data_IF_104144537726
#
_entry.id   IF_104144537726
#
_cell.length_a   1.000
_cell.length_b   1.000
_cell.length_c   1.000
_cell.angle_alpha   90.00
_cell.angle_beta   90.00
_cell.angle_gamma   90.00
#
_symmetry.space_group_name_H-M   'P 1'
#
loop_
_entity.id
_entity.type
_entity.pdbx_description
1 polymer ?
#
# COMPACT_ATOMS: atom_id res chain seq x y z
N UNK A 1 -6.76 -23.69 -4.48
CA UNK A 1 -6.22 -22.38 -3.76
C UNK A 1 -4.92 -22.04 -4.69
N UNK A 2 -4.31 -21.05 -5.34
CA UNK A 2 -3.47 -20.11 -6.33
C UNK A 2 -1.98 -20.95 -5.34
N UNK A 3 -1.38 -21.13 -6.25
CA UNK A 3 -0.01 -21.99 -5.18
C UNK A 3 0.96 -20.96 -4.85
N UNK A 4 0.94 -19.28 -5.08
CA UNK A 4 1.10 -18.41 -4.71
C UNK A 4 0.85 -17.99 -2.96
N UNK A 5 -0.71 -17.92 -3.09
CA UNK A 5 -1.12 -17.90 -1.54
C UNK A 5 -0.58 -19.09 -0.77
N UNK A 6 -0.86 -20.18 -1.47
CA UNK A 6 -0.46 -21.29 -0.13
C UNK A 6 1.16 -20.92 0.38
N UNK A 7 2.24 -20.36 -0.65
CA UNK A 7 3.68 -19.99 -0.03
C UNK A 7 3.68 -19.26 1.35
N UNK A 8 2.52 -18.27 0.50
CA UNK A 8 2.01 -17.12 1.78
C UNK A 8 1.62 -17.14 2.91
N UNK A 9 0.71 -18.33 2.54
CA UNK A 9 0.11 -18.88 3.96
C UNK A 9 1.77 -19.18 4.93
N UNK A 10 2.21 -20.77 4.18
CA UNK A 10 3.58 -20.86 4.92
C UNK A 10 4.62 -20.09 5.58
N UNK A 11 4.72 -18.93 4.74
CA UNK A 11 5.30 -17.75 5.56
C UNK A 11 4.88 -16.92 6.16
N UNK A 12 3.38 -17.15 6.41
CA UNK A 12 2.20 -16.31 7.42
C UNK A 12 2.77 -17.46 8.83
N UNK A 13 2.51 -18.90 8.65
CA UNK A 13 2.30 -19.73 9.85
C UNK A 13 3.98 -20.00 10.31
N UNK A 14 4.91 -19.19 9.62
CA UNK A 14 6.28 -19.38 10.25
C UNK A 14 6.71 -17.40 10.99
N UNK A 15 5.87 -16.74 10.64
CA UNK A 15 6.00 -15.57 11.84
C UNK A 15 6.63 -14.70 10.46
N UNK A 16 7.22 -14.97 9.30
CA UNK A 16 7.53 -14.11 8.37
C UNK A 16 6.94 -12.77 7.39
N UNK A 17 7.54 -12.05 7.57
CA UNK A 17 7.10 -10.99 6.62
C UNK A 17 7.35 -11.31 5.17
N UNK A 18 6.61 -10.88 4.00
CA UNK A 18 6.17 -11.09 3.35
C UNK A 18 6.11 -10.68 1.85
N UNK A 19 6.54 -10.22 0.63
CA UNK A 19 5.89 -9.66 -0.47
C UNK A 19 5.12 -10.46 -1.67
N UNK A 20 4.03 -10.22 -2.17
CA UNK A 20 3.45 -10.54 -2.99
C UNK A 20 3.65 -9.51 -4.49
N UNK A 21 4.77 -10.12 -5.24
CA UNK A 21 5.03 -8.56 -6.44
C UNK A 21 4.11 -9.68 -7.29
N UNK A 22 3.79 -8.73 -8.19
CA UNK A 22 3.28 -9.52 -9.43
C UNK A 22 2.89 -7.93 -10.68
N UNK A 23 3.09 -8.37 -12.17
CA UNK A 23 2.68 -7.70 -12.97
C UNK A 23 1.21 -7.10 -13.23
N UNK A 24 1.12 -6.32 -14.01
CA UNK A 24 -0.19 -6.07 -14.16
C UNK A 24 -1.41 -7.07 -14.63
N UNK A 25 -2.34 -7.13 -14.29
CA UNK A 25 -3.66 -8.11 -14.68
C UNK A 25 -2.98 -9.39 -14.22
N UNK A 26 -2.07 -9.45 -13.43
CA UNK A 26 -2.11 -11.19 -12.29
C UNK A 26 -2.93 -11.06 -11.45
N UNK A 27 -3.63 -10.24 -10.90
CA UNK A 27 -4.58 -10.45 -10.24
C UNK A 27 -3.76 -10.52 -8.17
N UNK A 28 -3.28 -9.72 -7.80
CA UNK A 28 -2.55 -9.54 -6.80
C UNK A 28 -4.14 -9.48 -5.52
N UNK A 29 -4.63 -7.85 -6.20
CA UNK A 29 -5.90 -7.85 -4.82
C UNK A 29 -6.54 -9.31 -4.76
N UNK A 30 -7.16 -10.02 -5.56
CA UNK A 30 -7.63 -11.62 -5.51
C UNK A 30 -6.73 -12.07 -4.71
N UNK A 31 -5.48 -12.48 -4.72
CA UNK A 31 -4.79 -13.23 -4.37
C UNK A 31 -4.58 -12.19 -2.43
N UNK A 32 -4.85 -11.06 -2.69
CA UNK A 32 -4.90 -10.05 -1.01
C UNK A 32 -6.40 -10.98 -0.27
N UNK A 33 -7.29 -11.03 -1.04
CA UNK A 33 -8.16 -11.36 -0.71
C UNK A 33 -8.36 -13.23 -0.22
N UNK A 34 -7.60 -13.57 -0.93
CA UNK A 34 -7.95 -15.38 -0.74
C UNK A 34 -7.09 -15.32 0.51
N UNK A 35 -5.94 -14.45 0.91
CA UNK A 35 -4.72 -14.73 1.75
C UNK A 35 -6.03 -14.06 3.32
N UNK A 36 -6.74 -12.67 2.78
CA UNK A 36 -7.14 -12.27 4.29
C UNK A 36 -8.13 -13.37 4.60
N UNK A 37 -8.92 -14.55 3.69
CA UNK A 37 -9.99 -15.75 3.91
C UNK A 37 -9.42 -16.14 4.38
N UNK A 38 -8.09 -16.90 4.20
CA UNK A 38 -7.35 -18.19 4.80
C UNK A 38 -6.63 -17.41 6.28
N UNK A 39 -6.40 -16.51 6.20
CA UNK A 39 -6.00 -16.11 7.83
C UNK A 39 -6.80 -16.12 8.82
N UNK A 40 -8.04 -15.43 7.94
CA UNK A 40 -9.66 -15.40 9.25
C UNK A 40 -9.87 -16.99 9.50
N UNK A 41 -9.61 -17.97 8.54
CA UNK A 41 -10.18 -19.35 8.93
C UNK A 41 -9.28 -19.40 9.65
N UNK A 42 -8.08 -19.77 9.62
CA UNK A 42 -6.76 -20.19 10.36
C UNK A 42 -6.91 -19.78 11.83
N UNK A 43 -6.97 -18.43 11.91
CA UNK A 43 -6.89 -17.42 12.99
C UNK A 43 -8.13 -16.63 13.36
N UNK A 44 -9.08 -17.40 13.74
CA UNK A 44 -10.21 -16.78 13.75
C UNK A 44 -10.80 -15.71 15.15
N UNK A 45 -9.66 -15.79 16.22
CA UNK A 45 -9.65 -14.32 16.95
C UNK A 45 -9.21 -13.41 16.46
N UNK A 46 -8.06 -13.47 15.52
CA UNK A 46 -7.37 -12.43 15.23
C UNK A 46 -7.94 -11.22 14.48
N UNK A 47 -7.39 -10.15 14.47
CA UNK A 47 -8.30 -9.45 13.72
C UNK A 47 -7.24 -9.09 12.69
N UNK A 48 -7.35 -8.45 11.87
CA UNK A 48 -6.86 -8.14 10.58
C UNK A 48 -6.33 -6.77 10.16
N UNK A 49 -5.54 -5.68 9.94
CA UNK A 49 -5.55 -4.78 9.00
C UNK A 49 -4.94 -4.23 7.64
N UNK A 50 -5.99 -3.77 6.62
CA UNK A 50 -5.64 -3.66 5.48
C UNK A 50 -5.73 -2.34 4.89
N UNK A 51 -4.42 -1.94 4.30
CA UNK A 51 -4.51 -0.62 4.21
C UNK A 51 -4.28 -0.56 2.40
N UNK A 52 -4.60 0.79 1.97
CA UNK A 52 -5.00 1.07 0.41
C UNK A 52 -4.60 2.14 0.66
N UNK A 53 -4.18 3.17 -0.82
CA UNK A 53 -4.27 4.23 -1.05
C UNK A 53 -5.25 5.04 -1.48
N UNK A 54 -6.41 4.48 -2.02
CA UNK A 54 -7.46 4.85 -2.01
C UNK A 54 -8.64 4.36 -1.64
N UNK A 55 -9.86 5.44 -1.36
CA UNK A 55 -11.28 4.39 -0.87
C UNK A 55 -11.64 3.78 -1.79
N UNK A 56 -11.51 3.83 -3.12
CA UNK A 56 -12.26 3.12 -3.81
C UNK A 56 -11.64 1.49 -3.68
N UNK A 57 -10.05 1.56 -3.73
CA UNK A 57 -9.70 0.17 -2.89
C UNK A 57 -9.95 -0.26 -1.54
N UNK A 58 -10.77 0.61 -0.71
CA UNK A 58 -10.89 -0.04 0.80
C UNK A 58 -12.63 -0.69 0.70
N UNK A 59 -13.73 -0.12 -0.44
CA UNK A 59 -15.03 -0.82 -0.56
C UNK A 59 -14.97 -1.60 -1.34
N UNK A 60 -13.54 -2.10 -2.41
CA UNK A 60 -13.64 -2.66 -2.89
C UNK A 60 -13.51 -4.33 -2.34
N UNK A 61 -12.01 -4.22 -1.46
CA UNK A 61 -11.72 -5.19 -0.83
C UNK A 61 -13.15 -5.87 0.39
N UNK A 62 -13.53 -4.20 1.40
CA UNK A 62 -14.44 -4.58 1.98
C UNK A 62 -15.70 -5.31 1.84
N UNK A 63 -15.91 -5.25 0.52
CA UNK A 63 -17.77 -5.65 -0.19
C UNK A 63 -17.08 -7.23 -0.87
N UNK A 64 -15.37 -8.00 -1.08
CA UNK A 64 -15.02 -8.81 -1.27
C UNK A 64 -14.81 -9.75 -0.15
N UNK A 65 -14.84 -9.73 0.98
CA UNK A 65 -14.44 -10.40 2.07
C UNK A 65 -15.35 -10.14 3.30
N UNK A 66 -16.16 -9.26 3.62
CA UNK A 66 -17.44 -8.96 4.33
C UNK A 66 -17.09 -9.76 5.84
N UNK A 67 -16.20 -9.25 6.32
CA UNK A 67 -15.85 -9.68 7.87
C UNK A 67 -15.30 -9.00 9.26
N UNK A 68 -16.16 -9.39 10.05
CA UNK A 68 -15.65 -8.27 11.13
C UNK A 68 -14.53 -8.56 12.06
N UNK A 69 -13.48 -9.61 11.49
CA UNK A 69 -12.29 -9.19 11.89
C UNK A 69 -11.37 -8.89 10.77
N UNK A 70 -11.28 -8.11 9.92
CA UNK A 70 -10.84 -7.22 9.07
C UNK A 70 -11.39 -6.14 9.45
N UNK A 71 -10.64 -4.94 8.89
CA UNK A 71 -10.79 -3.36 9.14
C UNK A 71 -9.59 -3.15 8.06
N UNK A 72 -10.51 -2.23 6.79
CA UNK A 72 -9.83 -2.06 5.41
C UNK A 72 -9.87 -0.62 5.98
N UNK A 73 -8.96 0.52 5.50
CA UNK A 73 -8.94 1.34 5.09
C UNK A 73 -7.70 1.94 4.90
N UNK A 74 -7.70 3.75 4.54
CA UNK A 74 -6.53 3.97 3.70
C UNK A 74 -5.39 4.06 4.75
N UNK A 75 -4.31 4.18 4.10
CA UNK A 75 -2.94 4.42 4.99
C UNK A 75 -3.12 5.95 5.98
N UNK A 76 -4.13 6.97 5.70
CA UNK A 76 -3.79 7.88 6.68
C UNK A 76 -4.97 7.70 7.73
N UNK A 77 -6.01 6.99 7.41
CA UNK A 77 -7.05 6.54 8.43
C UNK A 77 -6.83 5.79 9.17
N UNK A 78 -5.58 4.23 8.77
CA UNK A 78 -5.03 3.53 9.78
C UNK A 78 -4.39 4.58 10.51
N UNK A 79 -3.38 5.35 10.15
CA UNK A 79 -2.25 6.26 11.26
C UNK A 79 -3.27 7.05 12.19
N UNK A 80 -4.13 7.87 11.50
CA UNK A 80 -4.77 8.28 12.86
C UNK A 80 -5.81 7.37 13.69
N UNK A 81 -5.96 6.53 13.07
CA UNK A 81 -7.10 6.08 14.24
C UNK A 81 -6.15 5.13 15.19
N UNK A 82 -4.89 4.79 15.07
CA UNK A 82 -4.02 3.87 16.02
C UNK A 82 -3.12 4.90 17.42
N UNK A 83 -3.54 6.43 16.56
CA UNK A 83 -2.87 7.70 17.44
C UNK A 83 -3.45 8.59 18.05
N UNK A 84 -5.05 8.96 17.73
CA UNK A 84 -5.47 9.90 17.55
C UNK A 84 -6.17 10.12 19.52
N UNK A 85 -6.01 8.76 19.83
CA UNK A 85 -6.36 8.49 21.51
C UNK A 85 -5.00 8.88 22.46
N UNK A 86 -3.76 8.90 22.04
CA UNK A 86 -2.95 9.65 22.30
C UNK A 86 -1.96 11.22 22.49
N UNK A 87 -3.51 12.03 23.01
CA UNK A 87 -3.19 13.62 23.15
C UNK A 87 -2.44 14.65 23.41
N UNK A 88 -2.06 13.62 24.56
CA UNK A 88 -1.32 14.28 25.48
C UNK A 88 0.32 13.95 24.59
N UNK A 89 0.92 12.88 24.04
CA UNK A 89 1.88 12.18 23.30
C UNK A 89 1.87 13.22 21.98
N UNK A 90 0.71 13.37 21.07
CA UNK A 90 0.43 14.30 20.04
C UNK A 90 0.55 15.72 20.00
N UNK A 91 0.28 16.17 21.22
CA UNK A 91 0.90 17.52 21.49
C UNK A 91 2.45 17.47 21.73
N UNK A 92 2.87 16.89 22.36
CA UNK A 92 4.14 17.21 23.08
C UNK A 92 5.03 16.83 21.87
N UNK A 93 5.18 15.81 20.44
CA UNK A 93 5.88 15.09 19.38
C UNK A 93 5.31 16.04 17.94
N UNK A 94 4.06 16.99 18.51
CA UNK A 94 4.23 17.80 17.48
C UNK A 94 4.86 19.26 18.19
N UNK A 95 4.85 19.70 19.35
CA UNK A 95 5.55 20.65 19.62
C UNK A 95 7.20 20.46 19.26
N UNK A 96 7.57 19.37 19.90
CA UNK A 96 8.68 18.87 18.99
C UNK A 96 9.12 18.89 18.31
N UNK A 97 8.41 18.53 16.84
CA UNK A 97 8.50 19.14 15.37
C UNK A 97 8.24 20.41 14.84
N UNK A 98 7.52 20.70 15.70
CA UNK A 98 7.53 22.18 15.41
C UNK A 98 8.84 23.09 15.57
N UNK A 99 9.34 22.37 16.67
CA UNK A 99 10.77 22.89 17.54
C UNK A 99 11.94 22.19 16.64
N UNK A 100 11.86 22.03 15.85
CA UNK A 100 12.94 20.24 15.20
C UNK A 100 12.98 20.93 13.34
N UNK A 101 14.47 21.48 13.06
CA UNK A 101 14.69 22.28 11.97
C UNK A 101 14.32 20.53 11.04
N UNK A 102 13.90 21.24 9.77
CA UNK A 102 13.61 19.89 8.92
C UNK A 102 12.87 18.86 8.96
N UNK A 103 12.12 19.09 10.03
CA UNK A 103 10.80 18.22 10.44
C UNK A 103 9.79 17.85 9.42
N UNK A 104 9.83 18.91 8.54
CA UNK A 104 8.82 19.17 7.34
C UNK A 104 7.12 19.66 8.35
N UNK A 105 7.01 19.97 8.96
CA UNK A 105 6.01 21.20 9.57
C UNK A 105 6.32 21.93 10.32
N UNK A 106 5.76 23.23 9.84
CA UNK A 106 6.22 24.91 10.36
C UNK A 106 5.00 24.80 10.84
N UNK A 107 4.94 26.32 11.41
CA UNK A 107 3.39 26.76 11.90
C UNK A 107 3.74 28.35 11.08
N UNK A 108 2.64 28.24 10.24
CA UNK A 108 2.69 30.06 9.63
C UNK A 108 2.42 31.00 11.08
N UNK A 109 3.09 31.98 10.07
CA UNK A 109 3.53 32.93 10.89
C UNK A 109 3.81 33.22 12.74
N UNK A 110 4.53 32.03 13.41
CA UNK A 110 5.18 32.62 14.59
C UNK A 110 6.47 31.81 14.46
N UNK A 111 7.27 33.12 14.43
CA UNK A 111 8.96 33.00 15.14
C UNK A 111 9.18 32.61 16.32
N UNK A 112 10.16 31.89 16.46
CA UNK A 112 11.47 31.36 17.51
C UNK A 112 10.79 30.13 17.59
N UNK A 113 10.78 29.82 19.55
CA UNK A 113 10.40 28.38 19.53
C UNK A 113 9.01 28.43 20.25
N UNK A 114 8.10 27.20 19.91
CA UNK A 114 6.63 27.07 20.10
C UNK A 114 7.02 26.04 21.25
N UNK A 115 6.02 27.30 22.64
CA UNK A 115 6.06 26.77 24.12
C UNK A 115 5.80 25.37 24.02
N UNK A 116 6.41 24.74 24.95
CA UNK A 116 5.70 23.45 25.30
C UNK A 116 4.23 23.31 25.92
N UNK A 117 3.69 24.35 26.20
CA UNK A 117 2.20 24.65 26.71
C UNK A 117 1.63 25.01 25.42
N UNK A 118 1.62 25.42 24.05
CA UNK A 118 0.66 26.17 23.36
C UNK A 118 -0.10 24.92 22.77
N UNK A 119 -0.78 23.97 23.05
CA UNK A 119 -1.63 23.49 22.75
C UNK A 119 -2.63 23.31 24.42
N UNK A 120 -2.51 24.03 24.89
CA UNK A 120 -2.60 23.82 26.29
C UNK A 120 -3.59 25.04 27.03
N UNK A 121 -2.11 26.08 26.61
CA UNK A 121 -2.46 27.41 27.46
C UNK A 121 -3.51 28.26 26.41
N UNK A 122 -4.54 28.51 27.25
CA UNK A 122 -6.06 29.20 26.95
C UNK A 122 -6.44 28.61 25.37
N UNK A 123 -6.65 26.99 26.17
CA UNK A 123 -7.60 26.24 25.47
C UNK A 123 -8.83 25.67 26.22
N UNK A 124 -10.04 24.98 25.02
CA UNK A 124 -10.77 24.64 26.00
C UNK A 124 -10.15 23.27 27.04
N UNK A 125 -10.45 22.71 27.73
CA UNK A 125 -10.77 21.45 28.18
C UNK A 125 -9.79 20.09 27.80
N UNK A 126 -11.18 19.87 26.85
CA UNK A 126 -11.61 19.04 25.53
C UNK A 126 -10.70 19.26 23.99
N UNK A 127 -9.78 20.36 24.10
CA UNK A 127 -9.41 20.94 23.47
C UNK A 127 -8.31 19.33 22.73
N UNK A 128 -8.42 18.74 21.84
CA UNK A 128 -7.78 17.83 21.09
C UNK A 128 -7.25 18.03 19.58
N UNK A 129 -6.05 17.83 19.43
CA UNK A 129 -4.79 17.84 17.76
C UNK A 129 -6.38 16.90 17.09
N UNK A 130 -6.58 17.33 15.73
CA UNK A 130 -7.80 16.42 14.91
C UNK A 130 -7.25 16.22 13.78
N UNK A 131 -7.04 15.41 12.71
CA UNK A 131 -7.02 15.16 11.28
C UNK A 131 -8.35 15.27 10.39
N UNK A 132 -7.39 16.22 9.35
CA UNK A 132 -8.51 16.74 8.17
C UNK A 132 -8.14 16.89 6.83
N UNK A 133 -8.72 16.96 6.21
CA UNK A 133 -8.29 17.16 4.95
C UNK A 133 -7.31 18.88 4.11
N UNK A 134 -7.78 19.59 5.38
CA UNK A 134 -7.12 20.77 5.13
C UNK A 134 -5.92 20.82 6.33
N UNK A 135 -4.83 22.06 6.60
CA UNK A 135 -4.17 22.01 7.87
C UNK A 135 -4.34 23.69 8.15
N UNK A 136 -4.09 23.19 9.44
CA UNK A 136 -4.48 24.60 10.70
C UNK A 136 -3.72 24.31 11.70
N UNK A 137 -2.91 24.04 11.90
CA UNK A 137 -1.73 24.08 13.05
C UNK A 137 -2.08 24.53 14.03
N UNK A 138 -2.35 26.22 14.04
CA UNK A 138 -2.76 27.16 15.12
C UNK A 138 -4.28 26.17 15.64
N UNK A 139 -5.03 25.96 15.28
CA UNK A 139 -5.71 25.21 16.02
C UNK A 139 -6.13 23.37 16.29
N UNK A 140 -4.79 23.36 15.99
CA UNK A 140 -4.91 21.72 16.11
C UNK A 140 -4.88 21.14 15.07
N UNK A 141 -5.51 21.37 13.94
CA UNK A 141 -5.73 20.69 12.66
C UNK A 141 -4.39 20.09 12.00
N UNK A 142 -4.05 19.22 11.81
CA UNK A 142 -3.40 18.10 10.65
C UNK A 142 -3.67 17.54 9.76
N UNK A 143 -3.28 17.74 8.43
CA UNK A 143 -3.33 16.99 7.19
C UNK A 143 -2.90 16.01 7.34
N UNK A 144 -2.88 15.53 5.67
CA UNK A 144 -2.43 14.06 5.03
C UNK A 144 -1.21 14.11 5.63
N UNK A 145 -0.30 15.35 5.03
CA UNK A 145 1.26 14.96 4.99
C UNK A 145 1.80 15.16 6.25
N UNK A 146 1.02 16.25 7.35
CA UNK A 146 1.49 16.27 8.74
C UNK A 146 0.75 14.39 9.48
N UNK A 147 0.07 14.21 9.12
CA UNK A 147 -0.72 12.65 9.88
C UNK A 147 0.61 12.08 9.92
N UNK A 148 1.29 11.87 8.47
CA UNK A 148 1.70 10.84 8.05
C UNK A 148 3.15 10.93 8.95
N UNK A 149 4.08 11.89 9.11
CA UNK A 149 5.35 12.44 9.51
C UNK A 149 5.22 12.38 11.06
N UNK A 150 3.94 12.87 11.78
CA UNK A 150 3.80 12.64 12.95
C UNK A 150 3.71 11.13 13.44
N UNK A 151 2.72 10.67 13.15
CA UNK A 151 2.49 9.21 13.47
C UNK A 151 4.44 8.80 13.23
N UNK A 152 5.14 8.53 11.93
CA UNK A 152 6.33 8.17 12.43
C UNK A 152 6.92 8.22 13.30
N UNK A 153 6.70 9.69 13.58
CA UNK A 153 7.83 9.94 14.93
C UNK A 153 7.31 9.68 16.59
N UNK A 154 5.58 9.26 16.32
CA UNK A 154 5.64 8.93 17.38
C UNK A 154 5.28 7.33 17.70
N UNK A 155 4.98 6.49 16.70
CA UNK A 155 5.97 5.24 16.41
C UNK A 155 7.27 4.75 16.71
N UNK A 156 7.86 5.58 16.38
CA UNK A 156 9.74 5.57 16.73
C UNK A 156 9.90 6.14 18.25
N UNK A 157 8.92 7.03 18.69
CA UNK A 157 9.19 7.77 19.98
C UNK A 157 8.44 6.65 21.24
N UNK A 158 7.54 6.41 20.65
CA UNK A 158 6.67 5.61 21.73
C UNK A 158 6.46 4.07 21.55
N UNK A 159 7.29 3.11 21.72
CA UNK A 159 7.21 1.78 21.44
C UNK A 159 5.73 1.35 21.96
N UNK A 160 4.75 1.73 22.77
CA UNK A 160 3.75 1.15 23.76
C UNK A 160 2.49 1.50 22.53
N UNK A 161 2.80 2.84 21.77
CA UNK A 161 1.96 2.50 20.47
C UNK A 161 2.32 1.24 19.28
N UNK A 162 3.32 1.13 18.93
CA UNK A 162 3.81 0.39 18.50
C UNK A 162 3.22 -1.04 19.14
N UNK A 163 3.18 -0.96 20.22
CA UNK A 163 2.95 -3.11 20.90
C UNK A 163 0.96 -2.53 21.34
N UNK A 164 0.64 -1.65 21.25
CA UNK A 164 -0.74 -1.44 20.49
C UNK A 164 -1.42 -1.75 19.71
N UNK A 165 -0.35 -1.26 18.89
CA UNK A 165 -1.23 -1.75 17.19
C UNK A 165 -1.00 -3.43 17.05
N UNK A 166 0.28 -3.67 16.91
CA UNK A 166 0.64 -5.54 17.15
C UNK A 166 -0.33 -6.20 18.06
N UNK A 167 -1.11 -5.88 19.30
CA UNK A 167 -1.85 -6.53 19.89
C UNK A 167 -3.41 -6.26 19.10
N UNK A 168 -3.59 -5.10 18.70
CA UNK A 168 -4.63 -5.02 18.18
C UNK A 168 -5.04 -5.27 16.03
N UNK A 169 -3.93 -5.73 16.05
CA UNK A 169 -3.68 -6.30 14.48
C UNK A 169 -2.50 -7.15 14.67
N UNK A 170 -2.64 -8.35 14.93
CA UNK A 170 -1.57 -9.27 14.66
C UNK A 170 -1.25 -9.28 13.15
N UNK A 171 -2.09 -9.18 12.23
CA UNK A 171 -1.44 -9.43 10.76
C UNK A 171 -2.22 -7.88 10.22
N UNK A 172 -0.98 -7.24 9.50
CA UNK A 172 -1.03 -5.71 8.65
C UNK A 172 -0.67 -5.95 7.10
N UNK A 173 -1.69 -6.00 6.09
CA UNK A 173 -1.33 -5.93 5.33
C UNK A 173 -1.70 -4.77 4.08
N UNK A 174 -1.04 -4.51 2.99
CA UNK A 174 -0.88 -3.14 2.46
C UNK A 174 -1.21 -3.71 0.57
N UNK A 175 -1.98 -2.86 0.16
CA UNK A 175 -2.41 -2.91 -0.99
C UNK A 175 -2.02 -2.04 -1.94
N UNK A 176 -1.22 -2.14 -2.82
CA UNK A 176 -0.25 -1.68 -4.04
C UNK A 176 0.82 -0.78 -2.99
N UNK A 177 1.84 -1.20 -2.63
CA UNK A 177 2.87 -1.14 -1.46
C UNK A 177 3.70 -0.12 -2.21
N UNK A 178 3.85 0.22 -3.54
CA UNK A 178 5.10 0.52 -4.77
C UNK A 178 4.62 2.09 -4.13
N UNK A 179 3.27 2.60 -4.31
CA UNK A 179 2.68 3.90 -3.68
C UNK A 179 2.46 4.13 -2.67
N UNK A 180 3.15 3.47 -1.55
CA UNK A 180 3.34 3.64 -0.19
C UNK A 180 4.28 4.49 0.11
N UNK A 181 4.15 5.37 1.13
CA UNK A 181 5.40 6.42 1.53
C UNK A 181 6.50 5.89 2.06
N UNK A 182 7.44 6.21 1.90
CA UNK A 182 8.28 5.53 2.50
C UNK A 182 8.46 5.40 4.14
N UNK A 183 7.83 6.44 5.00
CA UNK A 183 7.23 6.11 6.53
C UNK A 183 6.59 5.57 6.90
N UNK A 184 5.89 5.08 6.22
CA UNK A 184 4.76 3.94 6.55
C UNK A 184 5.73 2.52 6.50
N UNK A 185 6.62 2.11 5.31
CA UNK A 185 7.44 1.21 5.22
C UNK A 185 8.72 1.24 6.39
N UNK A 186 9.05 2.28 6.85
CA UNK A 186 10.08 2.48 7.61
C UNK A 186 9.23 1.58 9.01
N UNK A 187 7.97 2.33 9.61
CA UNK A 187 7.17 2.01 11.18
C UNK A 187 7.36 0.56 10.75
N UNK A 188 6.68 -0.14 9.76
CA UNK A 188 6.44 -1.54 9.64
C UNK A 188 7.19 -2.56 10.02
N UNK A 189 8.56 -1.79 9.09
CA UNK A 189 9.69 -2.82 9.07
C UNK A 189 10.86 -2.59 9.71
N UNK A 190 10.93 -1.16 10.26
CA UNK A 190 12.23 -0.60 11.03
C UNK A 190 11.86 -0.57 12.86
N UNK A 191 10.63 -0.21 12.85
CA UNK A 191 9.74 0.01 14.03
C UNK A 191 9.25 -1.42 15.00
N UNK A 192 7.90 -1.88 14.04
CA UNK A 192 7.74 -3.44 14.77
C UNK A 192 8.42 -3.72 15.28
N UNK A 193 9.63 -4.27 14.40
CA UNK A 193 10.59 -5.53 15.17
C UNK A 193 11.31 -5.20 15.87
N UNK A 194 11.43 -4.10 16.54
CA UNK A 194 11.92 -3.33 17.96
C UNK A 194 10.96 -4.13 19.25
N UNK A 195 9.41 -4.14 19.03
CA UNK A 195 8.56 -4.42 19.95
C UNK A 195 8.59 -6.09 19.74
N UNK A 196 8.79 -6.91 20.72
CA UNK A 196 8.47 -8.30 20.76
C UNK A 196 7.26 -9.13 20.58
N UNK A 197 6.03 -8.45 20.79
CA UNK A 197 4.58 -8.49 20.62
C UNK A 197 5.00 -9.51 18.48
N UNK A 198 4.38 -10.33 18.38
CA UNK A 198 4.24 -10.96 17.02
C UNK A 198 3.41 -9.58 16.49
N UNK A 199 3.42 -9.34 14.84
CA UNK A 199 3.18 -9.01 13.78
C UNK A 199 3.19 -9.56 12.64
N UNK A 200 3.04 -9.73 11.90
CA UNK A 200 3.05 -10.14 10.47
C UNK A 200 2.82 -9.21 9.33
N UNK A 201 3.64 -8.64 8.60
CA UNK A 201 3.31 -7.17 7.40
C UNK A 201 3.40 -7.80 6.21
N UNK A 202 2.09 -8.11 5.52
CA UNK A 202 2.20 -8.26 4.00
C UNK A 202 1.96 -7.30 3.40
N UNK A 203 2.87 -7.10 2.16
CA UNK A 203 2.89 -6.34 0.81
C UNK A 203 2.71 -6.83 -0.34
N UNK A 204 1.85 -6.14 -0.73
CA UNK A 204 0.67 -6.62 -2.22
C UNK A 204 1.27 -5.73 -3.33
N UNK A 205 1.90 -5.90 -4.21
CA UNK A 205 1.85 -4.62 -5.62
C UNK A 205 3.04 -5.26 -6.18
N UNK A 206 3.32 -3.99 -7.47
CA UNK A 206 4.07 -4.05 -8.64
C UNK A 206 5.23 -3.02 -8.47
N UNK A 207 6.81 -2.86 -8.33
CA UNK A 207 7.14 -1.87 -8.21
C UNK A 207 7.20 -1.10 -9.57
N UNK A 208 6.77 -2.02 -10.93
CA UNK A 208 7.02 -1.04 -11.91
C UNK A 208 5.77 -0.91 -12.29
N UNK A 209 4.58 -0.54 -11.35
CA UNK A 209 3.26 0.46 -11.38
C UNK A 209 3.46 1.39 -10.35
N UNK A 210 4.55 2.33 -9.69
CA UNK A 210 4.93 3.34 -9.08
C UNK A 210 4.39 4.56 -10.00
N UNK A 211 3.47 5.19 -9.28
CA UNK A 211 3.00 6.42 -10.41
C UNK A 211 3.37 7.51 -9.37
N UNK A 212 3.49 7.35 -8.28
CA UNK A 212 3.59 8.71 -7.81
C UNK A 212 4.94 8.86 -6.84
N UNK A 213 5.52 10.26 -7.12
CA UNK A 213 6.86 9.95 -6.82
C UNK A 213 7.20 10.27 -5.18
N UNK A 214 6.35 10.61 -4.16
CA UNK A 214 6.08 10.46 -3.04
C UNK A 214 6.17 8.70 -3.08
N UNK A 215 6.04 7.53 -3.54
CA UNK A 215 6.08 6.82 -2.74
C UNK A 215 7.21 6.16 -2.81
N UNK A 216 7.47 4.60 -2.05
CA UNK A 216 8.50 4.09 -2.23
C UNK A 216 9.24 3.34 -3.17
N UNK A 217 7.96 3.18 -4.49
CA UNK A 217 8.96 2.07 -5.55
C UNK A 217 9.24 0.86 -5.55
N UNK A 218 10.21 0.84 -4.64
CA UNK A 218 10.73 -0.88 -4.55
C UNK A 218 11.14 -1.10 -2.85
N UNK A 219 10.87 -2.39 -2.55
CA UNK A 219 11.10 -2.40 -0.92
C UNK A 219 12.53 -3.33 -1.24
N UNK A 220 13.25 -3.10 -2.27
CA UNK A 220 14.44 -4.61 -2.83
C UNK A 220 15.38 -4.66 -1.65
N UNK A 221 15.69 -3.11 -0.64
CA UNK A 221 16.85 -3.28 0.55
C UNK A 221 16.13 -4.27 1.63
N UNK A 222 15.05 -4.41 1.33
CA UNK A 222 14.19 -5.36 3.07
C UNK A 222 13.76 -7.28 2.14
N UNK A 223 14.07 -7.40 1.12
CA UNK A 223 13.60 -8.66 0.68
C UNK A 223 14.92 -9.31 1.03
N UNK A 224 14.37 -10.70 0.98
CA UNK A 224 15.95 -11.79 1.26
C UNK A 224 16.06 -12.16 -0.03
N UNK A 225 17.39 -12.40 -0.45
CA UNK A 225 18.12 -13.04 -1.33
C UNK A 225 19.75 -13.23 -0.79
N UNK A 226 20.05 -13.90 -2.01
CA UNK A 226 21.19 -14.09 -1.82
C UNK A 226 22.34 -13.00 -1.73
N UNK A 227 21.95 -12.27 -1.99
CA UNK A 227 22.98 -11.00 -2.05
C UNK A 227 22.09 -10.18 -0.83
N UNK A 228 21.24 -10.39 -0.25
CA UNK A 228 20.61 -9.63 1.31
C UNK A 228 20.18 -10.61 2.07
N UNK A 229 21.09 -11.55 2.28
CA UNK A 229 20.55 -12.27 3.41
C UNK A 229 20.13 -11.80 4.68
N UNK A 230 20.40 -10.93 5.22
CA UNK A 230 20.27 -9.79 6.31
C UNK A 230 19.01 -9.15 6.16
N UNK A 231 18.19 -9.57 4.71
CA UNK A 231 16.59 -8.90 4.97
C UNK A 231 15.58 -9.27 5.56
N UNK A 232 14.66 -9.12 5.61
CA UNK A 232 13.32 -9.54 6.88
C UNK A 232 11.99 -9.43 5.88
N UNK A 233 11.72 -9.40 4.71
CA UNK A 233 10.76 -9.72 3.68
C UNK A 233 11.02 -11.09 2.59
N UNK A 234 10.62 -11.88 2.28
CA UNK A 234 10.02 -13.18 1.60
C UNK A 234 8.89 -12.30 0.50
N UNK A 235 9.66 -12.77 -0.48
CA UNK A 235 8.82 -12.07 -1.99
C UNK A 235 8.35 -13.62 -2.32
N UNK A 236 6.89 -13.74 -3.04
CA UNK A 236 6.67 -14.61 -3.71
C UNK A 236 5.93 -14.02 -4.98
N UNK A 237 6.73 -14.51 -5.89
CA UNK A 237 6.26 -13.31 -7.18
C UNK A 237 5.18 -14.34 -8.16
N UNK A 238 4.00 -13.55 -8.19
CA UNK A 238 3.18 -13.65 -9.66
C UNK A 238 3.15 -13.77 -10.84
N UNK A 239 3.97 -15.00 -11.75
CA UNK A 239 3.95 -14.89 -12.81
C UNK A 239 2.78 -15.01 -13.81
N UNK A 240 1.94 -15.36 -13.42
CA UNK A 240 0.61 -15.53 -14.32
C UNK A 240 -0.47 -14.16 -14.72
N UNK A 241 -0.17 -13.73 -15.56
CA UNK A 241 -1.28 -12.55 -16.54
C UNK A 241 -2.75 -12.89 -16.54
N UNK A 242 -3.57 -12.80 -15.98
CA UNK A 242 -4.97 -13.44 -16.27
C UNK A 242 -5.77 -12.80 -17.17
N UNK A 243 -5.43 -11.19 -16.79
CA UNK A 243 -6.35 -10.20 -17.87
C UNK A 243 -5.95 -10.03 -19.06
N UNK A 244 -4.85 -10.08 -19.50
CA UNK A 244 -4.39 -9.52 -20.98
C UNK A 244 -3.76 -10.59 -21.89
N UNK A 245 -4.18 -10.25 -23.24
CA UNK A 245 -4.14 -11.40 -24.36
C UNK A 245 -2.11 -11.17 -24.52
N UNK A 246 -2.19 -12.53 -25.02
CA UNK A 246 -0.71 -12.57 -25.08
C UNK A 246 0.46 -11.52 -26.01
N UNK A 247 -0.11 -10.73 -27.15
CA UNK A 247 0.24 -9.42 -27.55
C UNK A 247 1.41 -8.74 -26.79
N UNK A 248 0.04 -8.20 -25.39
CA UNK A 248 -0.10 -7.44 -24.69
C UNK A 248 0.70 -7.66 -23.09
N UNK A 249 0.83 -9.47 -23.27
CA UNK A 249 1.95 -10.13 -22.07
C UNK A 249 3.63 -9.59 -22.53
N UNK A 250 3.56 -10.05 -23.98
CA UNK A 250 4.52 -10.01 -24.64
C UNK A 250 5.41 -8.48 -24.88
N UNK A 251 4.41 -7.57 -25.03
CA UNK A 251 5.22 -6.06 -25.06
C UNK A 251 5.37 -5.71 -23.39
N UNK A 252 4.28 -5.89 -22.38
CA UNK A 252 4.42 -5.60 -21.41
C UNK A 252 5.90 -6.50 -20.44
N UNK A 253 5.80 -7.48 -20.62
CA UNK A 253 7.62 -7.80 -20.20
C UNK A 253 8.88 -7.08 -20.95
N UNK A 254 8.52 -6.86 -22.35
CA UNK A 254 10.14 -5.70 -23.07
C UNK A 254 10.27 -4.61 -22.27
N UNK A 255 9.41 -4.26 -21.57
CA UNK A 255 9.10 -2.66 -21.07
C UNK A 255 9.78 -3.33 -19.65
N UNK A 256 9.61 -4.21 -19.03
CA UNK A 256 9.88 -4.41 -17.57
C UNK A 256 11.75 -4.40 -17.68
N UNK A 257 11.77 -3.65 -16.15
CA UNK A 257 13.23 -3.10 -15.86
C UNK A 257 13.34 -4.47 -14.82
N UNK A 258 12.80 -5.36 -14.29
CA UNK A 258 13.03 -5.94 -12.70
C UNK A 258 12.47 -7.28 -13.01
N UNK A 259 13.07 -8.13 -12.03
CA UNK A 259 13.14 -9.76 -12.51
C UNK A 259 12.19 -10.46 -12.89
N UNK A 260 11.15 -10.17 -12.91
CA UNK A 260 9.43 -10.68 -12.72
C UNK A 260 9.18 -10.79 -14.41
N UNK A 261 8.91 -11.73 -14.98
CA UNK A 261 8.71 -12.38 -16.25
C UNK A 261 7.42 -12.85 -16.33
N UNK A 262 6.06 -11.84 -16.81
CA UNK A 262 4.52 -12.34 -17.05
C UNK A 262 4.18 -13.90 -17.68
N UNK A 263 3.71 -14.57 -18.17
CA UNK A 263 3.25 -15.81 -18.30
C UNK A 263 1.64 -16.00 -18.49
N UNK A 264 0.92 -15.76 -19.36
CA UNK A 264 -0.06 -16.10 -19.81
C UNK A 264 -0.90 -17.13 -18.20
N UNK A 265 -1.91 -17.13 -18.22
CA UNK A 265 -2.83 -17.72 -17.30
C UNK A 265 -2.84 -19.15 -17.91
N UNK A 266 -3.02 -20.27 -17.02
CA UNK A 266 -3.30 -21.74 -16.94
C UNK A 266 -4.67 -21.94 -16.64
N UNK A 267 -5.72 -21.03 -15.66
CA UNK A 267 -6.86 -21.00 -15.16
C UNK A 267 -7.62 -20.79 -17.01
N UNK A 268 -8.33 -22.14 -17.43
CA UNK A 268 -8.83 -22.02 -18.46
C UNK A 268 -10.36 -20.72 -18.44
N UNK A 269 -10.68 -20.42 -17.09
CA UNK A 269 -11.54 -19.36 -17.16
C UNK A 269 -11.40 -17.73 -16.83
N UNK A 270 -9.84 -17.82 -17.08
CA UNK A 270 -9.34 -16.22 -17.32
C UNK A 270 -9.78 -16.01 -18.00
N UNK A 271 -9.88 -13.95 -17.78
CA UNK A 271 -10.64 -13.10 -18.86
C UNK A 271 -9.56 -13.15 -20.35
N UNK A 272 -8.36 -13.57 -20.16
CA UNK A 272 -7.74 -13.78 -21.29
C UNK A 272 -7.61 -14.88 -21.68
N UNK A 273 -8.39 -16.06 -21.63
CA UNK A 273 -8.83 -17.38 -22.27
C UNK A 273 -9.64 -17.08 -22.99
N UNK A 274 -9.51 -18.02 -24.44
CA UNK A 274 -10.70 -18.29 -25.43
C UNK A 274 -11.40 -19.11 -24.70
N UNK A 275 -13.12 -19.57 -25.49
CA UNK A 275 -13.97 -20.73 -25.04
C UNK A 275 -13.06 -22.28 -24.82
N UNK A 276 -12.55 -21.97 -25.93
CA UNK A 276 -11.56 -23.15 -26.62
C UNK A 276 -10.39 -23.48 -25.23
N UNK A 277 -10.27 -22.85 -24.21
CA UNK A 277 -8.96 -22.50 -23.57
C UNK A 277 -8.02 -22.55 -24.02
N UNK A 278 -7.60 -21.74 -24.85
CA UNK A 278 -6.42 -21.10 -25.76
C UNK A 278 -6.19 -19.35 -24.56
N UNK A 279 -5.05 -19.32 -25.02
CA UNK A 279 -4.56 -17.88 -24.81
C UNK A 279 -4.97 -17.05 -25.70
N UNK A 280 -5.75 -16.05 -25.43
CA UNK A 280 -6.20 -14.97 -26.73
C UNK A 280 -4.59 -14.32 -27.04
N UNK A 281 -4.63 -14.27 -28.62
CA UNK A 281 -3.07 -13.57 -29.07
C UNK A 281 -3.53 -12.40 -29.27
N UNK A 282 -4.79 -11.42 -29.17
CA UNK A 282 -4.90 -9.72 -29.09
C UNK A 282 -3.68 -9.23 -29.99
N UNK A 283 -4.00 -7.79 -30.51
CA UNK A 283 -2.77 -7.59 -31.47
C UNK A 283 -2.77 -5.83 -30.70
N UNK A 284 -1.81 -5.42 -31.34
CA UNK A 284 -1.33 -3.79 -30.51
C UNK A 284 -0.95 -3.09 -32.18
N UNK A 285 -0.86 -1.90 -31.94
CA UNK A 285 -0.83 -1.13 -32.77
C UNK A 285 -0.56 0.53 -32.52
N UNK A 286 0.49 0.95 -32.44
CA UNK A 286 1.12 2.77 -32.21
C UNK A 286 0.80 3.16 -32.89
N UNK A 287 0.00 4.54 -33.30
CA UNK A 287 -0.23 5.51 -33.76
C UNK A 287 0.17 6.62 -33.85
N UNK A 288 0.84 7.42 -34.17
CA UNK A 288 1.66 8.84 -34.35
C UNK A 288 1.16 9.72 -35.11
N UNK A 289 1.51 10.99 -34.85
CA UNK A 289 1.37 12.50 -35.58
C UNK A 289 2.12 13.00 -35.56
N UNK A 290 2.54 13.93 -36.72
CA UNK A 290 3.71 14.92 -36.38
C UNK A 290 2.76 16.18 -35.98
N UNK A 291 1.14 15.72 -36.32
CA UNK A 291 0.51 17.78 -35.74
C UNK A 291 0.24 17.47 -34.47
N UNK A 292 0.40 18.14 -33.20
CA UNK A 292 -0.13 18.24 -31.91
C UNK A 292 -2.14 18.00 -32.32
N UNK A 293 -2.41 17.71 -33.53
CA UNK A 293 -4.01 17.27 -33.11
C UNK A 293 -4.24 16.29 -33.18
N UNK A 294 -4.58 15.72 -31.69
CA UNK A 294 -4.64 13.83 -31.82
C UNK A 294 -6.07 13.53 -32.56
N UNK A 295 -6.67 14.49 -33.21
CA UNK A 295 -8.31 13.83 -33.57
C UNK A 295 -8.12 12.99 -35.06
N UNK A 296 -6.34 13.63 -35.39
CA UNK A 296 -6.54 12.71 -36.54
C UNK A 296 -6.22 11.09 -36.26
N UNK A 297 -5.48 10.75 -35.47
CA UNK A 297 -5.05 9.67 -34.92
C UNK A 297 -6.35 8.87 -34.10
N UNK A 298 -6.90 10.02 -33.25
CA UNK A 298 -8.17 9.43 -32.80
C UNK A 298 -9.13 8.55 -33.94
N UNK A 299 -9.48 9.20 -35.11
CA UNK A 299 -10.37 8.52 -36.10
C UNK A 299 -10.15 7.33 -36.80
N UNK A 300 -8.76 7.24 -37.12
CA UNK A 300 -7.92 6.26 -37.93
C UNK A 300 -7.72 5.45 -37.14
N UNK A 301 -8.06 5.15 -35.49
CA UNK A 301 -8.12 3.97 -34.18
C UNK A 301 -9.49 3.52 -34.54
N UNK A 302 -10.73 4.80 -34.38
CA UNK A 302 -11.78 4.26 -34.02
C UNK A 302 -12.28 3.45 -35.35
N UNK A 303 -11.76 4.14 -36.78
CA UNK A 303 -11.95 3.32 -37.86
C UNK A 303 -11.60 1.89 -37.67
N UNK A 304 -10.77 1.35 -37.90
CA UNK A 304 -9.91 0.03 -37.47
C UNK A 304 -10.40 -0.40 -36.10
N UNK A 305 -10.89 -0.53 -35.53
CA UNK A 305 -12.16 -0.64 -34.43
C UNK A 305 -13.22 -0.80 -34.51
N UNK A 306 -14.35 -0.16 -35.50
CA UNK A 306 -15.17 -0.59 -36.42
C UNK A 306 -15.20 -1.53 -37.46
N UNK A 307 -14.12 -1.58 -38.33
CA UNK A 307 -13.88 -2.41 -39.24
C UNK A 307 -13.57 -3.85 -39.09
N UNK A 308 -13.43 -4.12 -37.49
CA UNK A 308 -13.29 -5.86 -36.82
C UNK A 308 -12.07 -6.17 -37.21
N UNK A 309 -10.32 -5.33 -37.48
CA UNK A 309 -9.34 -5.92 -37.66
C UNK A 309 -8.60 -5.92 -36.32
N UNK A 310 -9.61 -7.24 -35.65
CA UNK A 310 -9.25 -7.54 -34.18
C UNK A 310 -9.49 -9.20 -34.49
#
# INVERSE_FOLDING_TARGET
MDQEVEKIIDHIEKGENFLLSGGAGSGKTYSLVQVIREVITRHPSSKIACMTYTNASVHEIERRVDHSNLNVSTIHDFLWDNIKNFQRELKATLIEMLNTKDSGISLNGYEGEVPSNFFVQDREPDFAIQYKEYLKLQDGIISHDEVLKLSERMFFKYPKIVSFVKSRYPFVFIDEYQDTNPLIVKILLEYFPKVTKKCIVGFFGDSMQAIYDDGVGNIDSYLITDENPDGCVYEVQKKQNRRCPQSVITLANSLRLDSLHQEPSDDLKAPNMTGEGHVKEGSISFYYSDEDNTDVVKRKAHERIRMGFF
#
